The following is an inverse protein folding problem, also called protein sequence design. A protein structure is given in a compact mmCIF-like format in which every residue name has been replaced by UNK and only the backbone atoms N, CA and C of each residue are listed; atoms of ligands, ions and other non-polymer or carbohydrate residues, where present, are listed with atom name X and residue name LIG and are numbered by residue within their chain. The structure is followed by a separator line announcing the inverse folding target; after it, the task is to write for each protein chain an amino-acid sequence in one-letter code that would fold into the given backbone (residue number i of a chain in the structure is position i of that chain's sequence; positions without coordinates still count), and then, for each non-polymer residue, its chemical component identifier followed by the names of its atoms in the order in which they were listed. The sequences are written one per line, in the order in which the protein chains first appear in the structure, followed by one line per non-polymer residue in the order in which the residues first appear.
data_IF_716771465141
#
_entry.id   IF_716771465141
#
_cell.length_a   1.000
_cell.length_b   1.000
_cell.length_c   1.000
_cell.angle_alpha   90.00
_cell.angle_beta   90.00
_cell.angle_gamma   90.00
#
_symmetry.space_group_name_H-M   'P 1'
#
loop_
_entity.id
_entity.type
_entity.pdbx_description
1 polymer ?
#
# COMPACT_ATOMS: atom_id res chain seq x y z
N UNK A 1 -3.74 -13.17 20.79
CA UNK A 1 -4.10 -11.57 20.62
C UNK A 1 -2.92 -10.36 20.50
N UNK A 2 -2.06 -10.68 19.60
CA UNK A 2 -0.79 -9.94 19.72
C UNK A 2 -0.56 -8.33 19.18
N UNK A 3 0.18 -7.82 19.01
CA UNK A 3 0.81 -6.64 18.27
C UNK A 3 1.32 -6.73 17.24
N UNK A 4 2.00 -8.03 17.25
CA UNK A 4 2.82 -8.80 16.19
C UNK A 4 1.70 -8.80 15.51
N UNK A 5 0.80 -9.61 15.52
CA UNK A 5 -0.21 -10.23 14.84
C UNK A 5 -0.46 -9.26 13.59
N UNK A 6 -0.63 -8.20 14.09
CA UNK A 6 -1.39 -6.69 13.80
C UNK A 6 -0.69 -6.37 12.71
N UNK A 7 0.49 -5.95 12.88
CA UNK A 7 2.05 -5.76 12.23
C UNK A 7 1.86 -6.32 11.18
N UNK A 8 2.27 -7.63 11.39
CA UNK A 8 2.08 -8.71 10.19
C UNK A 8 0.87 -8.16 9.08
N UNK A 9 -0.41 -8.42 10.03
CA UNK A 9 -1.55 -7.97 8.83
C UNK A 9 -0.91 -6.67 7.68
N UNK A 10 -0.84 -5.43 8.93
CA UNK A 10 -0.35 -4.31 7.97
C UNK A 10 0.64 -4.25 7.05
N UNK A 11 1.57 -5.56 7.21
CA UNK A 11 2.76 -5.47 6.00
C UNK A 11 1.94 -6.22 4.77
N UNK A 12 0.97 -7.24 5.44
CA UNK A 12 0.63 -8.15 4.37
C UNK A 12 -0.29 -7.11 3.45
N UNK A 13 -0.94 -6.33 3.55
CA UNK A 13 -2.12 -4.92 3.27
C UNK A 13 -1.08 -4.73 2.56
N UNK A 14 0.09 -3.71 2.89
CA UNK A 14 0.85 -2.94 2.31
C UNK A 14 1.64 -3.52 0.77
N UNK A 15 2.22 -4.79 1.42
CA UNK A 15 2.43 -5.51 -0.04
C UNK A 15 1.57 -5.88 -1.31
N UNK A 16 0.26 -5.87 -0.65
CA UNK A 16 -0.51 -6.30 -1.41
C UNK A 16 -1.01 -5.43 -2.37
N UNK A 17 -0.74 -4.28 -1.89
CA UNK A 17 -1.39 -3.11 -2.40
C UNK A 17 -0.20 -2.63 -3.84
N UNK A 18 0.93 -2.68 -2.72
CA UNK A 18 2.16 -2.51 -3.89
C UNK A 18 1.83 -3.12 -4.93
N UNK A 19 2.21 -4.49 -5.40
CA UNK A 19 1.82 -5.08 -5.96
C UNK A 19 0.83 -4.83 -6.91
N UNK A 20 -0.58 -4.52 -6.46
CA UNK A 20 -1.73 -4.23 -7.57
C UNK A 20 -0.92 -2.79 -8.18
N UNK A 21 -0.11 -1.99 -7.37
CA UNK A 21 0.33 -0.69 -7.91
C UNK A 21 1.01 -0.76 -9.13
N UNK A 22 1.96 -1.91 -8.79
CA UNK A 22 2.86 -1.96 -9.93
C UNK A 22 2.42 -3.28 -11.27
N UNK A 23 1.56 -3.96 -10.92
CA UNK A 23 0.25 -4.54 -12.17
C UNK A 23 -0.30 -3.48 -12.80
N UNK A 24 -0.85 -2.70 -12.31
CA UNK A 24 -1.34 -1.35 -13.08
C UNK A 24 -0.14 -0.29 -13.72
N UNK A 25 0.83 -0.43 -13.38
CA UNK A 25 2.04 0.52 -14.01
C UNK A 25 2.42 -0.29 -15.47
N UNK A 26 2.41 -1.57 -14.75
CA UNK A 26 2.66 -2.57 -16.36
C UNK A 26 1.59 -2.59 -17.06
N UNK A 27 0.65 -2.45 -17.20
CA UNK A 27 -0.51 -2.78 -17.68
C UNK A 27 -0.77 -1.55 -18.04
N UNK A 28 -0.71 -0.83 -17.95
CA UNK A 28 -1.07 0.86 -18.83
C UNK A 28 0.40 1.63 -19.06
N UNK A 29 1.73 1.09 -19.60
CA UNK A 29 2.75 1.54 -19.87
C UNK A 29 2.54 2.66 -21.29
N UNK A 30 2.60 3.35 -21.00
CA UNK A 30 2.64 4.72 -22.14
C UNK A 30 1.19 4.97 -22.43
N UNK A 31 0.68 4.47 -21.82
CA UNK A 31 -1.17 4.60 -22.04
C UNK A 31 -1.31 4.94 -20.32
N UNK A 32 -2.20 6.27 -19.85
CA UNK A 32 -2.67 6.35 -18.73
C UNK A 32 -3.94 7.40 -18.70
N UNK A 33 -5.19 6.08 -18.81
CA UNK A 33 -6.11 6.69 -18.42
C UNK A 33 -6.33 7.48 -17.41
N UNK A 34 -7.89 8.38 -17.13
CA UNK A 34 -7.68 9.17 -15.87
C UNK A 34 -7.99 8.45 -15.04
N UNK A 35 -8.68 7.20 -15.09
CA UNK A 35 -8.85 6.40 -13.95
C UNK A 35 -7.87 5.46 -13.11
N UNK A 36 -6.71 5.62 -14.20
CA UNK A 36 -5.59 4.60 -13.84
C UNK A 36 -4.91 5.57 -12.72
N UNK A 37 -4.85 6.69 -13.10
CA UNK A 37 -3.92 7.83 -12.45
C UNK A 37 -4.90 8.36 -11.17
N UNK A 38 -6.12 7.91 -10.82
CA UNK A 38 -7.28 8.11 -9.54
C UNK A 38 -6.43 7.30 -8.81
N UNK A 39 -6.69 5.71 -9.42
CA UNK A 39 -6.29 4.15 -8.36
C UNK A 39 -5.06 4.54 -8.22
N UNK A 40 -4.15 4.95 -9.00
CA UNK A 40 -2.86 4.76 -8.42
C UNK A 40 -2.69 5.68 -7.21
N UNK A 41 -3.15 6.81 -7.52
CA UNK A 41 -2.95 8.21 -5.98
C UNK A 41 -3.62 7.57 -5.35
N UNK A 42 -4.79 6.75 -5.22
CA UNK A 42 -5.34 6.08 -4.15
C UNK A 42 -4.52 5.19 -3.02
N UNK A 43 -3.97 3.89 -3.85
CA UNK A 43 -3.15 3.22 -3.59
C UNK A 43 -2.19 3.83 -2.86
N UNK A 44 -1.51 4.40 -3.59
CA UNK A 44 -0.14 4.95 -3.01
C UNK A 44 -0.81 6.00 -1.73
N UNK A 45 -1.35 6.60 -1.52
CA UNK A 45 -1.84 7.30 -0.21
C UNK A 45 -1.88 6.17 1.01
N UNK A 46 -2.74 4.84 0.62
CA UNK A 46 -3.07 3.96 1.47
C UNK A 46 -1.48 3.38 1.94
N UNK A 47 -1.07 2.95 0.96
CA UNK A 47 0.34 2.39 1.37
C UNK A 47 1.06 3.21 2.54
N UNK A 48 0.99 4.76 1.60
CA UNK A 48 1.69 5.63 2.99
C UNK A 48 1.56 5.82 4.41
N UNK A 49 -0.12 5.31 4.50
CA UNK A 49 -0.94 5.86 5.48
C UNK A 49 -0.31 4.52 6.46
N UNK A 50 -0.59 3.49 5.91
CA UNK A 50 -0.37 2.31 6.13
C UNK A 50 1.22 2.41 7.18
N UNK A 51 1.78 2.49 6.31
CA UNK A 51 3.42 2.72 6.28
C UNK A 51 4.12 3.24 7.51
N UNK A 52 3.19 4.36 7.78
CA UNK A 52 3.33 5.45 8.98
C UNK A 52 2.64 4.66 10.12
N UNK A 53 1.15 4.42 9.93
CA UNK A 53 1.05 3.37 10.82
C UNK A 53 1.70 2.24 11.41
N UNK A 54 2.44 1.93 10.50
CA UNK A 54 3.37 0.67 10.98
C UNK A 54 4.64 0.88 11.88
N UNK A 55 5.20 2.09 11.66
CA UNK A 55 6.31 2.61 11.79
C UNK A 55 5.62 2.84 13.48
N UNK A 56 4.60 3.83 13.76
CA UNK A 56 4.21 4.13 14.91
C UNK A 56 3.70 2.42 15.91
N UNK A 57 3.96 1.56 15.28
CA UNK A 57 3.35 0.20 16.41
C UNK A 57 4.63 -0.34 16.43
N UNK A 58 5.40 -0.22 15.73
CA UNK A 58 6.99 -1.03 15.85
C UNK A 58 7.56 0.32 16.74
N UNK A 59 7.49 1.28 16.76
CA UNK A 59 8.06 1.98 17.37
C UNK A 59 7.57 2.25 19.26
N UNK A 60 6.20 1.77 19.40
CA UNK A 60 6.03 1.59 20.59
C UNK A 60 6.51 0.77 21.39
N UNK A 61 7.91 -0.22 21.44
CA UNK A 61 8.12 -1.08 21.84
C UNK A 61 8.79 -0.58 22.63
#
# INVERSE_FOLDING_TARGET
MTKQKEINDIKDCIASWQRQRDEMEMRYQGVRPSFVSTDLAVLEERIERYKAKLAEMEGEE
#
